data_IF_647684848131
#
_entry.id   IF_647684848131
#
_cell.length_a   1.000
_cell.length_b   1.000
_cell.length_c   1.000
_cell.angle_alpha   90.00
_cell.angle_beta   90.00
_cell.angle_gamma   90.00
#
_symmetry.space_group_name_H-M   'P 1'
#
loop_
_entity.id
_entity.type
_entity.pdbx_description
1 polymer ?
#
# COMPACT_ATOMS: atom_id res chain seq x y z
N UNK A 1 1.65 16.91 14.23
CA UNK A 1 1.34 17.45 12.89
C UNK A 1 0.90 16.38 11.96
N UNK A 2 0.31 17.46 10.67
CA UNK A 2 -0.43 16.45 9.65
C UNK A 2 1.09 16.01 9.19
N UNK A 3 0.69 14.34 8.81
CA UNK A 3 2.29 14.13 7.96
C UNK A 3 1.34 13.66 6.52
N UNK A 4 1.55 14.65 5.66
CA UNK A 4 1.14 14.67 4.17
C UNK A 4 1.86 15.13 3.29
N UNK A 5 2.24 14.83 2.53
CA UNK A 5 3.48 15.39 1.17
C UNK A 5 2.69 15.63 -0.02
N UNK A 6 2.56 16.39 -0.67
CA UNK A 6 1.54 16.83 -2.29
C UNK A 6 2.76 17.25 -3.05
N UNK A 7 2.85 16.63 -4.05
CA UNK A 7 3.91 17.37 -5.34
C UNK A 7 2.75 17.58 -6.33
N UNK A 8 2.62 18.69 -7.00
CA UNK A 8 2.27 19.19 -8.15
C UNK A 8 3.26 19.48 -8.81
N UNK A 9 3.55 18.70 -10.25
CA UNK A 9 4.47 19.14 -11.39
C UNK A 9 4.94 20.79 -11.49
N UNK A 10 5.82 21.02 -12.24
CA UNK A 10 6.12 22.51 -12.53
C UNK A 10 5.05 22.82 -13.78
N UNK A 11 4.45 23.52 -14.19
CA UNK A 11 3.54 23.77 -15.53
C UNK A 11 3.89 23.47 -16.42
N UNK A 12 5.16 22.54 -17.35
CA UNK A 12 5.56 22.19 -17.95
C UNK A 12 5.31 20.62 -18.37
N UNK A 13 5.13 19.96 -17.25
CA UNK A 13 4.56 18.51 -16.69
C UNK A 13 3.16 18.77 -16.48
N UNK A 14 2.22 18.55 -18.03
CA UNK A 14 1.08 18.03 -17.80
C UNK A 14 1.08 16.84 -17.71
N UNK A 15 0.43 16.34 -16.49
CA UNK A 15 -0.10 14.89 -17.05
C UNK A 15 0.28 13.87 -15.68
N UNK A 16 0.68 14.38 -14.53
CA UNK A 16 1.50 13.69 -13.42
C UNK A 16 0.58 14.36 -11.90
N UNK A 17 0.01 13.90 -11.23
CA UNK A 17 -0.29 14.53 -9.60
C UNK A 17 0.13 13.11 -9.04
N UNK A 18 1.15 13.73 -7.64
CA UNK A 18 1.43 12.84 -7.04
C UNK A 18 1.27 13.17 -5.21
N UNK A 19 0.82 12.22 -4.93
CA UNK A 19 0.17 12.29 -3.54
C UNK A 19 0.95 11.50 -2.22
N UNK A 20 1.42 11.73 -1.22
CA UNK A 20 1.92 10.73 -0.35
C UNK A 20 0.99 10.85 1.10
N UNK A 21 0.20 9.90 1.80
CA UNK A 21 0.19 10.41 2.59
C UNK A 21 0.16 9.26 3.91
N UNK A 22 0.33 9.43 5.48
CA UNK A 22 0.80 8.37 6.16
C UNK A 22 0.41 9.22 7.64
N UNK A 23 -0.05 8.03 8.17
CA UNK A 23 -0.18 8.53 9.92
C UNK A 23 -0.04 7.19 10.41
N UNK A 24 0.34 7.42 11.93
CA UNK A 24 0.99 6.39 12.96
C UNK A 24 -0.32 6.16 14.15
N UNK A 25 -0.90 4.92 14.38
CA UNK A 25 -1.32 4.24 15.16
C UNK A 25 -1.18 4.99 16.15
N UNK A 26 -0.16 5.38 17.21
CA UNK A 26 0.02 5.75 18.28
C UNK A 26 1.05 6.89 17.57
N UNK A 27 0.88 8.12 17.96
CA UNK A 27 1.73 9.19 18.01
C UNK A 27 2.79 9.98 18.00
N UNK A 28 3.86 9.70 17.03
CA UNK A 28 5.17 9.67 17.57
C UNK A 28 5.82 8.47 17.81
N UNK A 29 5.17 7.21 17.32
CA UNK A 29 5.69 5.92 18.01
C UNK A 29 5.37 4.91 16.38
N UNK A 30 4.86 5.67 15.05
CA UNK A 30 4.85 4.72 14.00
C UNK A 30 6.11 4.50 13.64
N UNK A 31 6.45 3.58 13.16
CA UNK A 31 7.49 2.69 12.18
C UNK A 31 7.19 2.54 11.05
N UNK A 32 6.41 3.36 10.24
CA UNK A 32 6.54 3.29 8.80
C UNK A 32 7.53 4.24 8.73
N UNK A 33 7.77 4.05 7.07
CA UNK A 33 8.68 5.29 6.41
C UNK A 33 7.74 6.30 5.71
N UNK A 34 8.14 7.45 5.62
CA UNK A 34 7.27 7.71 4.32
C UNK A 34 7.61 7.30 3.52
N UNK A 35 5.79 7.56 2.46
CA UNK A 35 5.59 6.82 1.53
C UNK A 35 6.69 7.73 -0.22
N UNK A 36 7.60 6.85 -0.91
CA UNK A 36 8.40 7.32 -2.15
C UNK A 36 7.84 7.54 -3.25
N UNK A 37 7.86 8.76 -3.91
CA UNK A 37 7.28 9.46 -4.73
C UNK A 37 8.67 10.05 -5.55
N UNK A 38 8.64 9.94 -7.08
CA UNK A 38 9.71 10.13 -7.46
C UNK A 38 9.64 9.90 -8.96
N UNK A 39 9.97 11.19 -10.11
CA UNK A 39 9.76 11.13 -11.11
C UNK A 39 10.77 11.58 -11.80
N UNK A 40 11.67 11.11 -12.69
CA UNK A 40 12.96 11.48 -13.80
C UNK A 40 12.61 12.11 -14.70
N UNK A 41 12.37 13.10 -14.74
CA UNK A 41 12.53 13.87 -16.27
C UNK A 41 13.04 13.46 -17.81
N UNK A 42 14.34 13.28 -17.53
CA UNK A 42 14.65 13.12 -18.35
C UNK A 42 14.61 11.79 -19.18
N UNK A 43 14.43 10.99 -18.44
CA UNK A 43 14.33 9.44 -18.79
C UNK A 43 12.35 8.87 -18.95
N UNK A 44 11.48 10.45 -18.52
CA UNK A 44 10.82 9.28 -18.23
C UNK A 44 9.82 8.24 -17.81
N UNK A 45 10.48 7.97 -16.56
CA UNK A 45 10.78 7.20 -15.79
C UNK A 45 10.19 7.43 -14.57
N UNK A 46 10.08 6.76 -13.22
CA UNK A 46 9.60 7.09 -12.18
C UNK A 46 9.39 5.67 -11.04
N UNK A 47 8.77 6.16 -9.60
CA UNK A 47 8.38 4.90 -9.08
C UNK A 47 7.70 5.93 -8.03
N UNK A 48 7.01 4.74 -7.40
CA UNK A 48 6.22 4.74 -6.12
C UNK A 48 6.76 3.64 -5.31
N UNK A 49 6.38 3.95 -4.05
CA UNK A 49 6.78 2.74 -2.98
C UNK A 49 6.41 3.11 -1.50
N UNK A 50 5.81 1.80 -0.37
CA UNK A 50 5.28 2.47 0.87
C UNK A 50 6.73 1.06 1.69
N UNK A 51 6.67 1.50 2.91
CA UNK A 51 7.62 0.40 3.73
C UNK A 51 7.31 0.31 5.07
N UNK A 52 6.83 -0.74 5.09
CA UNK A 52 5.35 -0.95 6.86
C UNK A 52 7.10 -1.65 7.73
N UNK A 53 7.20 -1.06 8.83
CA UNK A 53 8.08 -1.28 9.71
C UNK A 53 7.23 -2.64 10.47
N UNK A 54 7.38 -3.94 10.52
CA UNK A 54 7.31 -4.93 11.26
C UNK A 54 7.39 -4.94 12.48
N UNK A 55 6.77 -4.09 13.61
CA UNK A 55 6.50 -3.66 15.29
C UNK A 55 6.90 -4.95 15.88
N UNK A 56 6.29 -6.11 15.50
CA UNK A 56 5.88 -7.42 16.45
C UNK A 56 7.00 -7.78 16.48
N UNK A 57 7.86 -8.22 15.48
CA UNK A 57 9.00 -8.89 14.83
C UNK A 57 10.34 -7.96 14.98
N UNK A 58 9.85 -6.13 15.02
CA UNK A 58 10.97 -5.38 15.28
C UNK A 58 11.21 -4.69 16.28
N UNK A 59 10.44 -4.89 17.32
CA UNK A 59 10.01 -3.49 18.30
C UNK A 59 11.39 -3.54 18.97
N UNK A 60 12.49 -4.43 19.31
CA UNK A 60 14.16 -4.12 19.91
C UNK A 60 14.52 -2.71 19.69
N UNK A 61 14.78 -1.77 20.41
CA UNK A 61 14.83 -0.33 20.20
C UNK A 61 16.93 -0.49 19.80
N UNK A 62 16.53 -0.03 18.60
CA UNK A 62 18.11 0.12 17.50
C UNK A 62 18.93 1.06 17.09
N UNK A 63 18.03 2.27 17.91
CA UNK A 63 18.67 3.94 17.17
C UNK A 63 18.44 4.56 18.11
N UNK A 64 19.23 5.62 18.36
CA UNK A 64 19.34 6.75 19.25
C UNK A 64 19.06 8.16 18.97
N UNK A 65 17.89 8.81 18.23
CA UNK A 65 17.94 10.06 17.73
C UNK A 65 18.96 10.84 17.83
N UNK A 66 19.19 12.24 17.49
CA UNK A 66 19.67 13.28 18.29
C UNK A 66 19.33 13.76 19.46
N UNK A 67 18.26 13.72 19.69
CA UNK A 67 17.24 14.21 20.49
C UNK A 67 17.31 13.29 22.02
N UNK A 68 17.71 12.34 22.03
CA UNK A 68 17.82 10.86 22.65
C UNK A 68 16.34 10.16 22.82
N UNK A 69 15.73 10.28 21.71
CA UNK A 69 14.45 9.64 21.40
C UNK A 69 15.13 8.55 20.58
N UNK A 70 14.40 6.91 21.47
CA UNK A 70 14.99 5.50 21.04
C UNK A 70 13.82 4.90 19.69
N UNK A 71 14.24 4.62 18.73
CA UNK A 71 13.67 4.10 17.36
C UNK A 71 13.60 2.37 17.78
N UNK A 72 12.80 1.71 17.08
CA UNK A 72 12.25 0.46 17.05
C UNK A 72 13.39 -0.16 15.38
N UNK A 73 13.35 -1.44 16.03
CA UNK A 73 14.29 -2.12 14.75
C UNK A 73 13.71 -1.91 13.37
N UNK A 74 12.15 -1.91 13.66
CA UNK A 74 11.14 -2.15 12.33
C UNK A 74 11.32 -0.37 11.77
N UNK A 75 11.38 0.41 12.37
CA UNK A 75 11.49 2.15 12.23
C UNK A 75 12.52 2.22 11.36
N UNK A 76 13.68 1.48 11.79
CA UNK A 76 15.20 2.16 11.21
C UNK A 76 15.38 1.31 10.02
N UNK A 77 14.35 -0.20 10.00
CA UNK A 77 14.15 -0.94 8.62
C UNK A 77 13.64 -0.26 7.28
N UNK A 78 12.33 0.14 7.74
CA UNK A 78 11.68 1.00 6.69
C UNK A 78 12.51 1.94 6.32
N UNK A 79 13.21 3.07 7.22
CA UNK A 79 13.72 4.22 6.72
C UNK A 79 15.06 3.49 5.68
N UNK A 80 15.55 2.56 6.20
CA UNK A 80 16.48 2.34 5.52
C UNK A 80 16.42 1.66 3.96
N UNK A 81 15.41 0.87 3.97
CA UNK A 81 14.88 0.23 2.99
C UNK A 81 14.28 1.59 2.01
N UNK A 82 13.78 2.39 2.43
CA UNK A 82 13.49 3.48 1.27
C UNK A 82 14.53 4.48 1.17
N UNK A 83 15.49 4.53 1.74
CA UNK A 83 16.73 5.26 1.01
C UNK A 83 17.39 3.84 0.11
N UNK A 84 17.62 3.32 0.23
CA UNK A 84 17.79 2.19 -0.34
C UNK A 84 17.42 1.98 -1.93
N UNK A 85 16.36 2.35 -1.33
CA UNK A 85 15.38 2.41 -2.90
C UNK A 85 15.48 3.63 -3.61
N UNK A 86 15.58 4.53 -3.00
CA UNK A 86 15.93 6.57 -3.17
C UNK A 86 17.30 6.04 -4.09
N UNK A 87 18.14 5.75 -3.13
CA UNK A 87 19.69 5.05 -3.84
C UNK A 87 19.42 4.79 -5.58
N UNK A 88 18.70 3.67 -5.30
CA UNK A 88 18.54 2.52 -6.57
C UNK A 88 18.31 3.05 -7.54
N UNK A 89 16.98 3.64 -7.16
CA UNK A 89 16.34 4.53 -8.48
C UNK A 89 17.09 5.58 -8.76
N UNK A 90 17.69 6.32 -8.29
CA UNK A 90 18.89 7.17 -8.75
C UNK A 90 19.97 6.81 -10.00
N UNK A 91 20.38 5.49 -9.77
CA UNK A 91 20.85 4.71 -10.54
C UNK A 91 20.22 4.56 -11.52
N UNK A 92 18.96 3.97 -12.02
CA UNK A 92 18.17 3.77 -12.84
C UNK A 92 17.32 4.45 -13.75
N UNK A 93 17.74 5.61 -13.00
CA UNK A 93 16.96 6.55 -13.70
C UNK A 93 18.15 7.02 -14.74
N UNK A 94 19.51 7.14 -14.35
CA UNK A 94 20.34 7.74 -14.95
C UNK A 94 21.33 6.68 -16.12
N UNK A 95 20.17 5.52 -16.01
CA UNK A 95 21.03 4.28 -16.74
C UNK A 95 22.52 3.42 -16.06
N UNK A 96 22.77 3.50 -14.80
CA UNK A 96 23.91 3.04 -14.41
C UNK A 96 23.47 1.76 -13.70
N UNK A 97 21.75 1.32 -13.65
CA UNK A 97 21.62 0.20 -13.39
C UNK A 97 20.28 0.13 -13.91
N UNK A 98 19.67 -1.44 -14.20
CA UNK A 98 18.35 -2.38 -14.86
C UNK A 98 17.33 -1.88 -13.30
N UNK A 99 16.38 -1.48 -13.67
CA UNK A 99 15.03 -1.76 -12.74
C UNK A 99 14.79 -3.27 -12.53
N UNK A 100 15.18 -3.99 -11.79
CA UNK A 100 14.99 -5.54 -11.52
C UNK A 100 14.93 -5.60 -10.28
N UNK A 101 14.13 -6.83 -9.27
CA UNK A 101 13.95 -7.20 -8.16
C UNK A 101 15.60 -7.62 -7.77
N UNK A 102 16.23 -8.19 -8.81
CA UNK A 102 17.82 -8.73 -8.29
C UNK A 102 18.88 -7.09 -7.78
N UNK A 103 18.79 -5.89 -8.69
CA UNK A 103 19.18 -4.94 -8.36
C UNK A 103 19.08 -4.15 -7.21
N UNK A 104 17.66 -4.33 -6.96
CA UNK A 104 16.63 -3.77 -5.67
C UNK A 104 17.11 -4.54 -4.31
N UNK A 105 17.19 -5.72 -4.40
CA UNK A 105 17.68 -6.18 -3.66
C UNK A 105 19.12 -6.43 -2.58
N UNK A 106 19.76 -6.27 -3.83
CA UNK A 106 21.34 -6.34 -3.82
C UNK A 106 21.33 -4.29 -2.82
N UNK A 107 20.91 -3.37 -3.43
CA UNK A 107 20.51 -2.30 -2.41
C UNK A 107 20.33 -2.53 -1.26
N UNK A 108 19.27 -3.34 -1.21
CA UNK A 108 18.48 -3.38 -0.03
C UNK A 108 19.57 -3.92 1.28
N UNK A 109 19.89 -5.07 0.85
CA UNK A 109 21.05 -5.94 1.49
C UNK A 109 22.54 -4.91 1.63
N UNK A 110 23.07 -4.37 0.81
CA UNK A 110 24.16 -2.90 1.32
C UNK A 110 23.84 -2.16 2.34
N UNK A 111 22.65 -1.76 2.45
CA UNK A 111 22.26 -0.78 3.19
C UNK A 111 21.57 -1.11 4.80
N UNK A 112 21.18 -2.29 4.51
CA UNK A 112 20.63 -3.07 5.82
C UNK A 112 22.19 -3.12 6.86
N UNK A 113 22.98 -4.63 5.35
CA UNK A 113 24.10 -4.51 6.27
C UNK A 113 24.82 -3.38 7.36
N UNK A 114 25.04 -2.49 6.43
CA UNK A 114 26.05 -1.05 6.81
C UNK A 114 24.84 -0.23 7.83
N UNK A 115 23.82 -0.59 8.22
CA UNK A 115 22.76 0.14 9.24
C UNK A 115 23.21 -0.39 10.87
N UNK A 116 22.46 0.75 11.34
CA UNK A 116 22.98 0.23 13.01
C UNK A 116 22.02 -1.08 13.25
N UNK A 117 23.06 -2.43 14.21
CA UNK A 117 22.03 -3.50 14.50
C UNK A 117 22.33 -3.65 15.60
N UNK A 118 21.26 -3.98 16.94
CA UNK A 118 21.58 -4.30 17.94
C UNK A 118 21.24 -5.87 17.95
N UNK A 119 22.69 -6.51 18.47
CA UNK A 119 22.11 -8.20 18.52
C UNK A 119 21.71 -8.82 20.16
N UNK A 120 20.75 -9.20 20.04
CA UNK A 120 20.17 -9.98 21.19
C UNK A 120 20.94 -11.06 21.36
N UNK A 121 21.41 -11.13 22.51
CA UNK A 121 21.99 -12.78 22.65
C UNK A 121 20.93 -13.71 22.86
N UNK A 122 19.29 -13.29 23.26
CA UNK A 122 18.30 -14.22 23.32
C UNK A 122 17.77 -14.22 22.23
N UNK A 123 18.05 -15.27 21.18
CA UNK A 123 17.17 -15.50 19.87
C UNK A 123 15.90 -16.44 19.90
N UNK A 124 14.63 -15.22 19.22
CA UNK A 124 13.73 -16.76 18.80
C UNK A 124 13.14 -16.37 17.61
N UNK A 125 13.03 -17.24 16.90
CA UNK A 125 12.67 -16.80 15.47
C UNK A 125 11.57 -15.87 14.78
N UNK A 126 11.16 -15.79 15.79
CA UNK A 126 10.02 -14.54 15.35
C UNK A 126 10.41 -12.77 15.42
N UNK A 127 11.87 -13.10 16.44
CA UNK A 127 12.27 -11.32 16.10
C UNK A 127 13.47 -11.22 14.92
N UNK A 128 13.17 -10.25 13.96
CA UNK A 128 14.20 -10.19 13.07
C UNK A 128 14.45 -8.80 13.52
N UNK A 129 15.65 -8.59 12.40
CA UNK A 129 16.73 -7.54 12.45
C UNK A 129 16.46 -6.64 11.12
N UNK A 130 15.73 -5.38 11.77
CA UNK A 130 15.33 -3.99 11.36
C UNK A 130 14.33 -4.59 10.01
N UNK A 131 13.42 -5.57 10.46
CA UNK A 131 12.28 -5.98 9.55
C UNK A 131 11.21 -4.72 8.80
N UNK A 132 11.01 -4.91 7.21
CA UNK A 132 10.10 -3.77 6.99
C UNK A 132 9.55 -4.78 5.65
N UNK A 133 8.44 -4.13 5.36
CA UNK A 133 7.35 -4.78 3.77
C UNK A 133 8.40 -3.85 3.22
N UNK A 134 8.08 -4.39 1.61
CA UNK A 134 8.30 -2.89 0.12
C UNK A 134 7.28 -3.90 -0.18
N UNK A 135 6.43 -2.42 -1.04
CA UNK A 135 5.22 -2.90 -2.30
C UNK A 135 5.43 -1.11 -3.03
N UNK A 136 6.31 -1.34 -4.22
CA UNK A 136 6.06 -0.60 -4.89
C UNK A 136 5.97 -0.59 -6.40
N UNK A 137 5.53 0.60 -7.30
CA UNK A 137 5.74 0.40 -8.84
C UNK A 137 7.03 1.00 -9.36
N UNK A 138 7.59 0.40 -10.28
CA UNK A 138 8.66 0.99 -11.07
C UNK A 138 7.55 1.07 -12.26
N UNK A 139 8.00 2.82 -12.66
CA UNK A 139 6.77 2.89 -14.52
C UNK A 139 7.59 3.48 -15.35
N UNK A 140 7.66 3.59 -16.24
CA UNK A 140 8.26 4.09 -17.76
C UNK A 140 7.50 4.30 -18.72
N UNK A 141 6.68 5.63 -19.44
CA UNK A 141 6.40 6.38 -20.47
C UNK A 141 6.60 5.37 -21.28
N UNK A 142 5.54 5.20 -22.51
CA UNK A 142 5.91 5.02 -23.96
C UNK A 142 5.37 5.57 -24.93
N UNK A 143 6.05 6.63 -25.26
CA UNK A 143 5.98 7.38 -26.33
C UNK A 143 4.45 7.17 -27.28
N UNK A 144 4.68 6.10 -28.05
CA UNK A 144 4.60 5.48 -29.18
C UNK A 144 3.01 5.18 -28.63
N UNK A 145 2.57 4.96 -27.85
CA UNK A 145 1.22 4.20 -27.73
C UNK A 145 0.31 4.78 -26.51
N UNK A 146 0.33 5.68 -25.83
CA UNK A 146 -0.53 6.65 -24.87
C UNK A 146 -0.60 5.27 -23.36
N UNK A 147 0.47 4.73 -23.44
CA UNK A 147 0.94 3.32 -22.44
C UNK A 147 2.01 4.18 -22.03
N UNK A 148 1.72 3.11 -20.77
CA UNK A 148 2.88 3.19 -19.37
C UNK A 148 3.37 1.62 -19.19
N UNK A 149 4.59 1.30 -19.07
CA UNK A 149 4.87 0.44 -18.60
C UNK A 149 5.18 0.39 -16.82
N UNK A 150 4.55 -1.16 -16.63
CA UNK A 150 4.97 -1.37 -14.88
C UNK A 150 5.79 -2.20 -14.65
N UNK A 151 6.52 -1.65 -13.63
CA UNK A 151 7.08 -3.38 -13.15
C UNK A 151 6.67 -2.50 -11.65
N UNK A 152 5.67 -3.67 -10.59
CA UNK A 152 5.65 -3.94 -9.13
C UNK A 152 6.93 -4.72 -8.97
N UNK A 153 7.21 -3.86 -7.69
CA UNK A 153 8.28 -4.57 -6.79
C UNK A 153 7.81 -4.44 -5.15
N UNK A 154 8.29 -6.09 -4.95
CA UNK A 154 7.44 -6.49 -3.28
C UNK A 154 8.11 -7.27 -2.79
N UNK A 155 8.43 -7.61 -1.19
CA UNK A 155 8.61 -7.71 -0.21
C UNK A 155 7.35 -8.10 0.92
N UNK A 156 6.92 -9.04 1.36
CA UNK A 156 5.88 -8.79 2.47
C UNK A 156 4.54 -8.62 2.28
N UNK A 157 3.90 -8.19 3.04
CA UNK A 157 2.18 -7.89 2.33
C UNK A 157 1.94 -6.52 1.94
N UNK A 158 2.56 -5.52 2.45
CA UNK A 158 2.23 -4.04 2.11
C UNK A 158 2.10 -4.36 0.24
N UNK A 159 0.89 -3.82 -0.67
CA UNK A 159 0.15 -4.22 -1.99
C UNK A 159 0.62 -3.17 -3.35
N UNK A 160 0.80 -3.11 -4.06
CA UNK A 160 0.77 -2.22 -5.51
C UNK A 160 -0.89 -2.58 -6.05
N UNK A 161 -1.07 -1.47 -6.66
CA UNK A 161 -2.40 -1.42 -7.18
C UNK A 161 -1.93 -1.04 -9.07
N UNK A 162 -2.90 -0.70 -9.89
CA UNK A 162 -2.95 0.15 -10.81
C UNK A 162 -4.56 0.68 -10.50
N UNK A 163 -5.17 1.75 -10.69
CA UNK A 163 -6.61 2.04 -10.69
C UNK A 163 -6.91 2.57 -12.34
N UNK A 164 -7.67 2.14 -12.54
CA UNK A 164 -8.41 2.27 -14.10
C UNK A 164 -9.78 2.82 -13.69
N UNK A 165 -9.75 4.50 -14.73
CA UNK A 165 -11.47 4.83 -14.66
C UNK A 165 -12.50 3.98 -15.36
N UNK A 166 -12.42 2.69 -16.08
CA UNK A 166 -13.08 1.84 -16.54
C UNK A 166 -12.99 0.46 -15.62
N UNK A 167 -12.18 -0.31 -15.42
CA UNK A 167 -12.72 -1.05 -14.72
C UNK A 167 -11.90 -1.54 -13.04
N UNK A 168 -11.45 -0.24 -12.48
CA UNK A 168 -11.27 0.11 -11.24
C UNK A 168 -10.16 -0.30 -10.53
N UNK A 169 -10.10 -0.31 -9.53
CA UNK A 169 -8.74 -0.68 -8.71
C UNK A 169 -8.21 -2.07 -8.81
N UNK A 170 -7.09 -2.56 -9.22
CA UNK A 170 -6.10 -3.56 -9.80
C UNK A 170 -4.82 -3.80 -8.59
N UNK A 171 -4.87 -5.03 -8.16
CA UNK A 171 -3.74 -5.42 -7.36
C UNK A 171 -2.62 -5.98 -8.32
N UNK A 172 -1.21 -5.37 -8.48
CA UNK A 172 -0.07 -6.03 -8.68
C UNK A 172 0.49 -6.38 -7.92
N UNK A 173 0.48 -7.14 -6.92
CA UNK A 173 1.49 -7.78 -6.17
C UNK A 173 0.88 -8.93 -5.53
N UNK A 174 1.34 -9.51 -5.00
CA UNK A 174 0.72 -11.21 -4.63
C UNK A 174 1.51 -10.93 -2.45
N UNK A 175 0.66 -11.01 -2.19
CA UNK A 175 1.76 -10.59 -0.25
C UNK A 175 2.02 -12.21 0.21
N UNK A 176 3.39 -12.14 0.78
CA UNK A 176 4.20 -12.86 1.11
C UNK A 176 3.27 -14.09 2.32
N UNK A 177 2.16 -14.64 1.68
CA UNK A 177 1.50 -15.29 3.45
C UNK A 177 1.19 -16.71 2.58
N UNK A 178 0.59 -17.65 3.31
CA UNK A 178 0.30 -19.05 2.71
C UNK A 178 -1.14 -18.66 2.42
N UNK A 179 -1.86 -17.83 2.83
CA UNK A 179 -3.32 -17.17 2.09
C UNK A 179 -2.49 -16.33 1.07
N UNK A 180 -3.92 -16.68 -0.24
CA UNK A 180 -3.13 -16.01 -1.26
C UNK A 180 -4.80 -14.72 -1.89
N UNK A 181 -5.49 -15.31 -1.19
CA UNK A 181 -7.19 -14.75 -1.43
C UNK A 181 -7.27 -13.85 -0.59
N UNK A 182 -7.59 -12.11 -1.01
CA UNK A 182 -7.75 -11.12 -0.38
C UNK A 182 -8.96 -11.15 0.51
N UNK A 183 -9.86 -11.87 0.39
CA UNK A 183 -10.82 -11.69 1.15
C UNK A 183 -10.48 -11.99 2.67
N UNK A 184 -9.73 -13.67 2.31
CA UNK A 184 -9.44 -14.26 3.56
C UNK A 184 -7.91 -13.61 4.15
N UNK A 185 -7.16 -13.10 3.12
CA UNK A 185 -6.55 -12.31 4.12
C UNK A 185 -6.64 -11.33 5.54
N UNK A 186 -7.51 -10.47 5.13
CA UNK A 186 -8.47 -9.77 5.63
C UNK A 186 -9.19 -10.21 7.39
N UNK A 187 -9.24 -11.62 7.04
CA UNK A 187 -10.13 -12.35 7.97
C UNK A 187 -9.04 -13.13 9.04
N UNK A 188 -8.23 -13.30 8.29
CA UNK A 188 -7.06 -14.25 8.96
C UNK A 188 -5.40 -13.77 9.13
N UNK A 189 -5.61 -12.57 8.92
CA UNK A 189 -3.58 -11.85 9.02
C UNK A 189 -3.12 -13.06 9.24
N UNK A 190 -2.74 -13.89 8.21
CA UNK A 190 -1.53 -14.91 8.30
C UNK A 190 -0.29 -14.48 8.46
N UNK A 191 0.89 -15.16 9.48
CA UNK A 191 1.93 -14.58 9.47
C UNK A 191 2.33 -14.78 7.78
N UNK A 192 3.70 -13.60 7.46
CA UNK A 192 4.45 -13.43 6.31
C UNK A 192 5.34 -14.38 6.39
N UNK A 193 5.57 -14.61 5.29
CA UNK A 193 6.30 -15.86 4.79
C UNK A 193 7.84 -15.49 4.31
N UNK A 194 7.79 -14.07 3.69
CA UNK A 194 8.86 -13.41 3.11
C UNK A 194 8.88 -11.57 4.05
N UNK A 195 9.98 -11.02 4.28
CA UNK A 195 10.25 -10.07 4.98
C UNK A 195 11.78 -9.36 4.42
N UNK A 196 11.60 -8.20 4.14
CA UNK A 196 12.80 -7.77 4.12
C UNK A 196 13.22 -7.48 5.40
N UNK A 197 14.69 -7.99 5.84
CA UNK A 197 15.37 -8.01 7.33
C UNK A 197 16.75 -8.54 6.91
N UNK A 198 17.54 -8.18 7.79
CA UNK A 198 18.99 -7.80 8.12
C UNK A 198 19.77 -9.13 8.46
N UNK A 199 19.11 -9.82 8.68
CA UNK A 199 19.19 -11.58 9.56
C UNK A 199 19.36 -12.62 8.76
N UNK A 200 17.97 -12.92 7.44
CA UNK A 200 18.02 -13.86 7.22
C UNK A 200 17.98 -13.20 5.76
N UNK A 201 17.89 -14.25 4.74
CA UNK A 201 17.97 -14.29 3.31
C UNK A 201 16.25 -13.65 3.11
N UNK A 202 15.85 -12.80 2.23
CA UNK A 202 14.70 -12.22 1.32
C UNK A 202 14.48 -12.12 0.49
N UNK A 203 13.63 -12.34 -0.55
CA UNK A 203 13.49 -12.02 -2.37
C UNK A 203 12.49 -10.79 -2.29
N UNK A 204 12.88 -10.31 -3.07
CA UNK A 204 12.11 -9.28 -3.89
C UNK A 204 11.36 -9.16 -4.84
N UNK A 205 9.73 -9.77 -5.16
CA UNK A 205 9.43 -10.50 -6.26
C UNK A 205 9.20 -9.05 -7.08
N UNK A 206 9.12 -9.64 -8.38
CA UNK A 206 8.27 -8.80 -9.66
C UNK A 206 7.35 -9.30 -10.50
N UNK A 207 6.64 -8.62 -10.94
CA UNK A 207 6.06 -8.69 -12.70
C UNK A 207 6.29 -7.63 -13.51
N UNK A 208 5.95 -7.91 -14.56
CA UNK A 208 6.24 -6.79 -15.75
C UNK A 208 5.15 -6.79 -16.20
N UNK A 209 4.27 -5.49 -16.49
CA UNK A 209 3.66 -5.14 -17.37
C UNK A 209 4.15 -4.23 -18.49
N UNK A 210 4.42 -4.85 -19.91
CA UNK A 210 4.77 -4.17 -20.64
C UNK A 210 3.81 -2.80 -21.70
N UNK A 211 2.65 -2.86 -20.79
CA UNK A 211 2.05 -2.16 -21.36
C UNK A 211 0.51 -1.89 -20.95
N UNK A 212 0.29 -0.92 -20.19
CA UNK A 212 -0.90 -0.25 -19.64
C UNK A 212 -1.15 1.19 -19.93
N UNK A 213 -2.81 1.04 -20.07
CA UNK A 213 -3.51 1.92 -20.70
C UNK A 213 -3.43 3.58 -19.90
N UNK A 214 -3.11 4.56 -20.08
CA UNK A 214 -3.42 5.45 -19.79
C UNK A 214 -5.03 6.49 -20.08
N UNK A 215 -5.04 7.02 -19.39
CA UNK A 215 -5.04 7.80 -18.10
C UNK A 215 -5.05 6.56 -16.93
N UNK A 216 -4.01 6.42 -15.22
CA UNK A 216 -4.47 5.81 -14.93
C UNK A 216 -3.85 6.24 -13.61
N UNK A 217 -4.21 5.77 -12.48
CA UNK A 217 -3.36 5.85 -10.98
C UNK A 217 -2.73 5.06 -10.16
N UNK A 218 -1.52 4.94 -9.97
CA UNK A 218 -0.69 4.14 -9.23
C UNK A 218 -0.89 3.73 -8.16
N UNK A 219 -1.06 3.27 -7.30
CA UNK A 219 -1.51 3.32 -5.79
C UNK A 219 -0.53 1.92 -5.08
N UNK A 220 0.35 2.64 -4.33
CA UNK A 220 1.02 2.05 -2.96
C UNK A 220 0.57 1.55 -2.11
N UNK A 221 0.68 0.68 -0.99
CA UNK A 221 -0.18 1.00 0.55
C UNK A 221 0.35 -0.08 1.37
N UNK A 222 0.71 0.26 2.58
CA UNK A 222 0.27 -0.53 3.65
C UNK A 222 -0.83 -1.15 4.45
N UNK A 223 -1.04 -2.28 5.03
CA UNK A 223 -1.90 -2.69 5.30
C UNK A 223 -3.24 -1.87 6.30
N UNK A 224 -2.42 -0.88 6.90
CA UNK A 224 -3.29 -0.06 7.33
C UNK A 224 -4.31 1.28 7.10
N UNK A 225 -4.20 0.88 5.34
CA UNK A 225 -5.28 1.41 4.12
C UNK A 225 -6.09 0.40 4.30
N UNK A 226 -5.77 -1.31 3.51
CA UNK A 226 -6.81 -2.15 3.42
C UNK A 226 -7.03 -3.19 4.04
N UNK A 227 -5.90 -3.55 4.79
CA UNK A 227 -6.07 -4.49 5.67
C UNK A 227 -7.61 -4.58 6.79
N UNK A 228 -7.71 -3.17 7.31
CA UNK A 228 -8.85 -3.11 8.15
C UNK A 228 -10.56 -3.06 7.86
N UNK A 229 -10.06 -3.06 5.98
CA UNK A 229 -11.72 -2.78 5.52
C UNK A 229 -12.30 -4.07 5.71
N UNK A 230 -13.63 -4.55 5.11
CA UNK A 230 -14.49 -5.51 5.37
C UNK A 230 -14.67 -5.98 3.78
N UNK A 231 -14.02 -6.13 2.95
CA UNK A 231 -13.89 -6.70 1.56
C UNK A 231 -12.45 -5.46 0.84
N UNK A 232 -11.92 -6.23 0.15
CA UNK A 232 -11.33 -5.32 -1.24
C UNK A 232 -12.03 -4.39 -1.43
N UNK A 233 -13.29 -4.21 -2.26
CA UNK A 233 -13.99 -3.42 -2.65
C UNK A 233 -14.26 -2.01 -1.76
N UNK A 234 -13.87 -2.48 -0.11
CA UNK A 234 -14.31 -1.26 0.55
C UNK A 234 -12.88 -0.21 0.86
N UNK A 235 -11.90 -0.93 -0.08
CA UNK A 235 -10.29 0.11 -0.41
C UNK A 235 -10.71 0.72 -1.67
N UNK A 236 -11.18 0.58 -2.81
CA UNK A 236 -11.84 1.04 -4.08
C UNK A 236 -12.29 2.31 -3.70
N UNK A 237 -13.49 1.61 -2.86
CA UNK A 237 -14.93 3.01 -2.24
C UNK A 237 -14.07 4.16 -1.63
N UNK A 238 -13.63 3.86 -0.30
CA UNK A 238 -12.38 5.18 0.00
C UNK A 238 -11.73 5.97 -0.71
N UNK A 239 -10.82 5.29 -1.84
CA UNK A 239 -10.08 6.24 -2.84
C UNK A 239 -11.65 7.16 -3.50
N UNK A 240 -12.20 6.09 -4.00
CA UNK A 240 -12.80 7.41 -4.81
C UNK A 240 -14.06 8.06 -4.35
N UNK A 241 -14.47 7.76 -3.24
CA UNK A 241 -15.47 8.62 -2.60
C UNK A 241 -14.72 10.11 -2.26
N UNK A 242 -13.32 9.73 -1.42
CA UNK A 242 -12.54 11.17 -1.07
C UNK A 242 -12.50 12.07 -2.23
N UNK A 243 -11.73 11.09 -3.35
CA UNK A 243 -11.69 12.03 -4.87
C UNK A 243 -12.63 12.72 -5.10
N UNK A 244 -14.27 12.16 -5.11
CA UNK A 244 -15.11 13.01 -5.25
C UNK A 244 -15.75 14.11 -4.14
N UNK A 245 -15.29 13.32 -2.88
CA UNK A 245 -15.57 14.91 -1.93
C UNK A 245 -14.87 16.02 -2.03
N UNK A 246 -13.30 15.35 -2.33
CA UNK A 246 -12.20 16.47 -2.73
C UNK A 246 -12.01 17.69 -3.61
N UNK A 247 -12.08 18.95 -3.15
CA UNK A 247 -12.25 20.06 -4.30
C UNK A 247 -10.19 20.09 -5.15
N UNK A 248 -9.28 19.76 -4.04
CA UNK A 248 -7.76 19.75 -4.77
C UNK A 248 -6.89 18.66 -4.28
N UNK A 249 -6.59 18.29 -4.59
CA UNK A 249 -4.88 16.95 -4.07
C UNK A 249 -4.70 17.31 -2.44
N UNK A 250 -4.61 18.43 -1.91
CA UNK A 250 -4.47 18.31 -0.17
C UNK A 250 -5.57 17.94 0.37
N UNK A 251 -6.75 18.50 -0.30
CA UNK A 251 -7.99 17.93 0.40
C UNK A 251 -7.94 16.75 0.67
N UNK A 252 -7.95 16.30 -1.04
CA UNK A 252 -7.85 14.43 -1.09
C UNK A 252 -7.14 13.69 -0.06
N UNK A 253 -5.83 13.79 0.56
CA UNK A 253 -5.19 14.17 1.17
C UNK A 253 -5.19 14.02 2.41
N UNK A 254 -5.79 15.02 3.25
CA UNK A 254 -6.29 14.90 4.76
C UNK A 254 -7.71 14.58 4.72
N UNK A 255 -8.86 14.04 3.76
CA UNK A 255 -9.69 13.14 3.64
C UNK A 255 -9.36 11.43 3.55
N UNK A 256 -8.06 11.35 2.65
CA UNK A 256 -7.87 9.90 2.88
C UNK A 256 -7.17 9.51 4.32
N UNK A 257 -6.32 10.40 4.29
CA UNK A 257 -5.80 10.58 6.06
C UNK A 257 -6.81 9.96 7.31
N UNK A 258 -8.28 10.83 7.37
CA UNK A 258 -9.00 10.98 7.90
C UNK A 258 -9.79 10.04 8.19
N UNK A 259 -10.29 9.33 7.24
CA UNK A 259 -10.98 7.68 6.80
C UNK A 259 -10.23 6.73 7.36
N UNK A 260 -9.00 7.11 7.16
CA UNK A 260 -8.14 6.22 7.60
C UNK A 260 -8.07 5.71 9.20
N UNK A 261 -7.73 7.19 9.60
CA UNK A 261 -7.87 7.14 10.97
C UNK A 261 -8.70 6.21 11.62
N UNK A 262 -10.50 5.87 10.78
CA UNK A 262 -11.47 6.20 11.36
C UNK A 262 -11.53 4.82 11.93
N UNK A 263 -10.97 3.52 11.11
CA UNK A 263 -11.01 1.87 11.12
C UNK A 263 -9.29 1.64 11.13
N UNK A 264 -8.26 1.97 10.68
CA UNK A 264 -6.86 1.49 10.83
C UNK A 264 -6.43 0.87 12.62
N UNK A 265 -6.19 -0.18 12.56
CA UNK A 265 -5.61 -0.87 13.93
C UNK A 265 -4.42 -0.43 13.81
N UNK A 266 -3.26 0.08 12.47
CA UNK A 266 -2.14 0.45 12.42
C UNK A 266 -1.70 1.53 11.83
N UNK A 267 -0.09 1.68 11.68
CA UNK A 267 -0.12 2.68 10.95
C UNK A 267 -0.33 2.37 9.49
N UNK A 268 -0.78 3.22 8.85
CA UNK A 268 -1.17 3.17 7.52
C UNK A 268 -0.25 4.57 6.77
N UNK A 269 0.22 3.89 4.98
CA UNK A 269 1.08 4.36 4.61
C UNK A 269 0.16 4.07 3.18
N UNK A 270 0.51 5.78 2.39
CA UNK A 270 0.05 5.44 0.63
C UNK A 270 0.78 6.20 0.30
N UNK A 271 1.06 5.97 -1.19
CA UNK A 271 1.66 6.61 -2.38
C UNK A 271 0.85 6.72 -3.38
N UNK A 272 0.07 7.76 -4.02
CA UNK A 272 -0.51 7.62 -5.21
C UNK A 272 0.02 8.61 -6.09
N UNK A 273 0.07 8.11 -7.54
CA UNK A 273 0.14 8.79 -8.80
C UNK A 273 -0.20 8.77 -9.51
N UNK A 274 -0.84 9.80 -10.12
CA UNK A 274 -1.86 9.99 -11.59
C UNK A 274 -1.02 10.57 -12.54
N UNK A 275 -1.44 9.31 -13.88
CA UNK A 275 -0.57 9.14 -14.74
C UNK A 275 -1.37 9.62 -16.14
N UNK A 276 -1.28 10.66 -17.19
CA UNK A 276 -2.33 11.03 -17.77
C UNK A 276 -3.00 11.89 -17.56
N UNK A 277 -3.35 12.74 -16.78
CA UNK A 277 -4.49 13.36 -16.21
C UNK A 277 -3.72 14.86 -16.21
N UNK A 278 -4.40 15.80 -16.76
CA UNK A 278 -4.11 17.04 -17.37
C UNK A 278 -3.94 17.76 -15.50
N UNK A 279 -5.21 17.72 -14.81
CA UNK A 279 -5.24 18.48 -13.38
C UNK A 279 -6.09 17.54 -12.38
N UNK A 280 -6.43 18.00 -11.28
CA UNK A 280 -7.36 17.51 -9.94
C UNK A 280 -8.81 17.33 -10.51
N UNK A 281 -9.08 17.98 -11.18
CA UNK A 281 -10.36 17.88 -11.80
C UNK A 281 -10.76 17.63 -12.93
N UNK A 282 -9.46 16.76 -13.69
CA UNK A 282 -9.96 15.82 -14.70
C UNK A 282 -10.01 14.61 -14.04
N UNK A 283 -8.82 13.94 -13.00
CA UNK A 283 -9.14 12.71 -12.43
C UNK A 283 -10.09 12.77 -11.93
N UNK A 284 -10.77 13.30 -10.89
CA UNK A 284 -12.23 13.52 -10.33
C UNK A 284 -12.95 13.20 -11.30
N UNK A 285 -13.63 14.16 -11.92
CA UNK A 285 -14.59 14.18 -13.22
C UNK A 285 -14.02 12.26 -14.72
N UNK A 286 -13.03 11.71 -14.30
CA UNK A 286 -12.60 10.77 -14.76
C UNK A 286 -13.46 9.38 -14.28
N UNK A 287 -12.52 9.50 -13.22
CA UNK A 287 -13.28 8.52 -12.14
C UNK A 287 -15.19 8.19 -11.60
N UNK A 288 -15.63 9.51 -11.71
CA UNK A 288 -17.14 9.47 -11.27
C UNK A 288 -17.72 8.47 -11.75
N UNK A 289 -17.96 8.06 -13.01
CA UNK A 289 -18.67 6.61 -13.44
C UNK A 289 -18.58 5.52 -12.77
N UNK A 290 -17.15 5.43 -12.43
CA UNK A 290 -16.68 4.21 -11.76
C UNK A 290 -16.99 4.14 -10.35
N UNK A 291 -16.54 5.47 -9.70
CA UNK A 291 -17.33 5.17 -8.34
C UNK A 291 -19.06 5.38 -8.48
N UNK A 292 -19.97 5.71 -9.33
CA UNK A 292 -20.95 5.38 -9.26
C UNK A 292 -21.50 4.40 -9.05
N UNK A 293 -20.88 3.29 -10.65
CA UNK A 293 -21.00 1.62 -10.24
C UNK A 293 -20.74 1.35 -9.01
N UNK A 294 -19.25 1.18 -8.87
CA UNK A 294 -18.61 0.84 -7.35
C UNK A 294 -19.90 1.48 -5.97
N UNK A 295 -20.29 2.39 -6.08
CA UNK A 295 -21.23 3.08 -4.72
C UNK A 295 -22.86 2.05 -5.34
N UNK A 296 -23.28 2.02 -6.31
CA UNK A 296 -24.77 1.33 -6.35
C UNK A 296 -24.30 -0.25 -6.13
N UNK A 297 -23.25 -0.81 -6.20
CA UNK A 297 -23.02 -2.11 -6.10
C UNK A 297 -22.48 -2.24 -4.44
N UNK A 298 -21.80 -1.29 -4.06
CA UNK A 298 -21.53 -1.42 -2.86
C UNK A 298 -23.02 -1.24 -1.90
N UNK A 299 -23.69 -0.50 -2.00
CA UNK A 299 -25.18 0.13 -1.28
C UNK A 299 -25.99 -1.30 -1.38
N UNK A 300 -26.23 -1.93 -2.35
CA UNK A 300 -26.55 -2.89 -2.20
C UNK A 300 -26.18 -4.14 -1.44
N UNK A 301 -26.65 -4.36 -0.15
CA UNK A 301 -26.95 -5.25 0.47
C UNK A 301 -25.90 -4.96 1.83
N UNK A 302 -24.95 -4.08 2.00
CA UNK A 302 -23.92 -3.87 3.20
C UNK A 302 -25.10 -3.83 3.94
N UNK A 303 -24.59 -4.47 4.98
CA UNK A 303 -25.15 -4.74 6.55
C UNK A 303 -25.52 -3.31 7.09
N UNK A 304 -26.54 -2.33 7.67
CA UNK A 304 -26.42 -1.06 8.06
C UNK A 304 -25.37 -1.25 9.05
N UNK A 305 -25.57 -2.37 10.18
CA UNK A 305 -24.49 -2.35 11.24
C UNK A 305 -23.30 -2.06 10.92
N UNK A 306 -22.91 -2.32 10.29
CA UNK A 306 -21.54 -1.70 9.56
C UNK A 306 -21.10 0.18 9.32
N UNK A 307 -22.22 0.99 8.95
CA UNK A 307 -22.41 2.06 9.27
C UNK A 307 -22.66 2.55 10.86
N UNK A 308 -22.76 2.36 11.95
CA UNK A 308 -22.85 2.48 13.67
C UNK A 308 -21.26 2.33 14.13
N UNK A 309 -21.00 3.63 14.39
CA UNK A 309 -19.70 3.53 15.32
C UNK A 309 -19.75 2.84 16.14
N UNK A 310 -18.61 1.76 16.60
CA UNK A 310 -18.79 1.37 17.99
C UNK A 310 -19.26 1.83 19.08
N UNK A 311 -20.33 1.97 19.91
CA UNK A 311 -20.67 2.51 21.39
C UNK A 311 -19.96 1.71 22.43
N UNK A 312 -18.93 2.46 23.11
CA UNK A 312 -18.17 2.12 24.26
C UNK A 312 -19.52 1.79 25.34
N UNK A 313 -19.11 0.70 25.69
CA UNK A 313 -20.08 0.06 27.15
C UNK A 313 -21.88 0.26 26.66
N UNK A 314 -22.06 -0.11 25.63
CA UNK A 314 -23.03 0.04 24.82
C UNK A 314 -24.05 -1.34 25.04
N UNK A 315 -24.39 -2.07 25.92
CA UNK A 315 -25.16 -3.90 25.51
C UNK A 315 -26.25 -3.77 24.40
N UNK A 316 -25.37 -4.75 23.92
CA UNK A 316 -26.03 -4.88 22.21
C UNK A 316 -27.29 -5.17 22.49
N UNK A 317 -28.07 -5.00 22.11
CA UNK A 317 -29.76 -5.11 21.44
C UNK A 317 -30.04 -7.03 21.23
N UNK A 318 -29.23 -7.55 21.26
CA UNK A 318 -29.27 -9.04 20.86
C UNK A 318 -28.13 -9.75 21.93
N UNK A 319 -28.86 -10.97 22.63
CA UNK A 319 -28.44 -12.21 22.82
C UNK A 319 -27.03 -12.83 22.16
N UNK A 320 -26.60 -14.21 22.59
CA UNK A 320 -25.77 -14.72 21.77
C UNK A 320 -26.17 -15.36 20.57
N UNK A 321 -27.38 -15.18 20.10
CA UNK A 321 -27.82 -15.53 18.97
C UNK A 321 -27.87 -14.37 17.92
N UNK A 322 -28.19 -13.29 17.97
CA UNK A 322 -28.28 -12.00 17.41
C UNK A 322 -26.95 -12.01 16.96
N UNK A 323 -26.02 -11.51 17.58
CA UNK A 323 -24.90 -11.47 17.86
C UNK A 323 -24.31 -12.62 16.49
N UNK A 324 -24.80 -13.72 16.77
CA UNK A 324 -24.50 -14.68 15.76
C UNK A 324 -25.06 -14.77 14.33
N UNK A 325 -26.05 -14.50 14.31
CA UNK A 325 -27.08 -14.10 12.73
C UNK A 325 -26.21 -12.38 12.33
N UNK A 326 -26.11 -11.75 13.13
CA UNK A 326 -25.58 -10.35 12.49
C UNK A 326 -24.05 -11.19 12.04
N UNK A 327 -22.96 -11.60 12.13
CA UNK A 327 -22.07 -12.26 11.97
C UNK A 327 -22.31 -13.07 10.69
N UNK A 328 -22.79 -13.57 10.74
CA UNK A 328 -23.24 -14.55 9.39
C UNK A 328 -24.01 -13.72 7.97
N UNK A 329 -24.32 -12.53 8.75
CA UNK A 329 -25.44 -11.40 7.28
C UNK A 329 -23.91 -10.90 7.17
N UNK A 330 -22.97 -10.34 8.02
CA UNK A 330 -22.08 -9.73 7.08
C UNK A 330 -20.93 -10.45 6.56
N UNK A 331 -20.88 -11.76 6.76
CA UNK A 331 -20.07 -13.02 6.29
C UNK A 331 -20.44 -12.97 5.02
N UNK A 332 -21.81 -13.47 4.97
CA UNK A 332 -22.90 -13.85 3.72
C UNK A 332 -22.75 -12.16 2.88
N UNK A 333 -22.45 -10.93 2.89
CA UNK A 333 -22.11 -9.79 2.21
C UNK A 333 -21.07 -9.61 1.48
N UNK A 334 -19.65 -9.84 2.85
CA UNK A 334 -18.70 -10.20 2.10
C UNK A 334 -18.02 -10.82 0.94
N UNK A 335 -18.86 -12.54 1.12
CA UNK A 335 -18.63 -13.20 0.09
C UNK A 335 -18.76 -12.93 -1.09
N UNK A 336 -20.54 -12.39 -1.31
CA UNK A 336 -21.40 -11.92 -2.39
C UNK A 336 -20.45 -10.74 -3.10
N UNK A 337 -20.18 -9.40 -2.15
CA UNK A 337 -19.39 -8.62 -2.65
C UNK A 337 -18.36 -8.99 -3.41
N UNK A 338 -17.18 -9.82 -2.76
CA UNK A 338 -16.29 -10.31 -3.35
C UNK A 338 -16.07 -11.54 -4.25
N UNK A 339 -17.54 -12.34 -4.89
CA UNK A 339 -17.09 -13.01 -5.72
C UNK A 339 -17.71 -12.07 -6.72
N UNK A 340 -18.42 -11.38 -6.54
CA UNK A 340 -18.62 -10.20 -8.00
C UNK A 340 -17.51 -8.96 -8.59
N UNK A 341 -16.57 -8.45 -7.50
CA UNK A 341 -15.11 -7.79 -7.52
C UNK A 341 -14.13 -8.26 -8.06
N UNK A 342 -14.07 -9.30 -7.52
CA UNK A 342 -12.58 -10.36 -7.53
C UNK A 342 -12.41 -10.83 -9.05
N UNK A 343 -13.08 -10.70 -9.84
CA UNK A 343 -12.31 -11.04 -11.30
C UNK A 343 -11.65 -10.00 -12.15
N UNK A 344 -12.47 -8.69 -11.38
CA UNK A 344 -11.79 -7.42 -12.10
C UNK A 344 -10.42 -7.11 -11.14
N UNK A 345 -10.68 -7.00 -9.91
CA UNK A 345 -9.51 -6.76 -8.74
C UNK A 345 -8.18 -7.74 -8.83
N UNK A 346 -8.50 -8.86 -9.44
CA UNK A 346 -6.89 -9.85 -9.54
C UNK A 346 -6.34 -10.20 -11.48
N UNK A 347 -7.33 -9.17 -12.21
CA UNK A 347 -7.00 -9.41 -13.42
C UNK A 347 -5.50 -9.11 -13.76
N UNK A 348 -4.34 -8.73 -13.13
CA UNK A 348 -3.38 -8.43 -13.46
C UNK A 348 -2.37 -8.52 -11.79
N UNK A 349 -2.94 -9.67 -10.77
CA UNK A 349 -2.67 -10.13 -9.40
C UNK A 349 -1.18 -11.65 -10.21
N UNK A 350 -0.19 -11.28 -9.77
CA UNK A 350 0.93 -12.21 -10.28
C UNK A 350 0.14 -13.52 -9.71
N UNK A 351 0.87 -14.80 -10.42
CA UNK A 351 0.30 -16.38 -10.49
C UNK A 351 1.19 -16.28 -8.70
N UNK A 352 0.58 -17.38 -8.03
CA UNK A 352 1.07 -17.78 -6.83
C UNK A 352 2.55 -18.13 -7.01
N UNK A 353 3.81 -18.50 -6.70
CA UNK A 353 4.97 -18.85 -7.06
C UNK A 353 4.73 -20.42 -6.88
N UNK A 354 4.88 -21.17 -7.55
CA UNK A 354 4.78 -22.34 -7.98
C UNK A 354 5.84 -22.97 -6.80
N UNK A 355 5.13 -23.73 -5.86
CA UNK A 355 5.61 -24.70 -4.39
C UNK A 355 6.80 -25.60 -5.30
N UNK A 356 7.99 -25.65 -5.42
CA UNK A 356 8.91 -25.98 -6.19
C UNK A 356 9.22 -27.34 -5.17
N UNK A 357 8.66 -28.56 -5.11
CA UNK A 357 8.22 -29.95 -4.66
C UNK A 357 9.63 -30.42 -4.40
#
# INVERSE_FOLDING_TARGET
MPRQAVWTPPKKLVGLQALSVWTEQVSGLGEDAEPFVVHHLGTHQGMIAVFDGSGGAGATPTWQGPDGVWHTGAWVGARVARLATDCWFHEVALGGEDATPESLHEYLTWFLAKSPQRRSKIGGTMRRRLPTTLAGVHYRFREENDTVELRPLWAGDSRAYVLSPTSGLHVLTRDHTRESDALELLRTDPPMTNVVCADREFTVDSQHIASFALPCVLVAATDGYFGYVHTPADFEYLLLSTLREAGNEYEWADLLRRRVQEYTGDDASLALLALGHQDFAHVRSLYEPRFADLADRYARGRPRILDRAPRPGGEGPGGPEGERETHARVRAWQDQSWQTYRAGYETYLPPAAEEYR
#
